data_IF_363435937815
#
_entry.id   IF_363435937815
#
_cell.length_a   1.000
_cell.length_b   1.000
_cell.length_c   1.000
_cell.angle_alpha   90.00
_cell.angle_beta   90.00
_cell.angle_gamma   90.00
#
_symmetry.space_group_name_H-M   'P 1'
#
loop_
_entity.id
_entity.type
_entity.pdbx_description
1 polymer ?
#
# COMPACT_ATOMS: atom_id res chain seq x y z
N UNK A 1 -16.48 2.09 -32.21
CA UNK A 1 -16.02 3.20 -31.34
C UNK A 1 -16.96 3.85 -30.35
N UNK A 2 -16.38 3.35 -28.95
CA UNK A 2 -16.91 4.08 -28.04
C UNK A 2 -16.92 5.43 -27.70
N UNK A 3 -17.81 5.98 -27.74
CA UNK A 3 -17.84 7.56 -27.47
C UNK A 3 -17.16 7.54 -25.76
N UNK A 4 -16.72 7.88 -25.46
CA UNK A 4 -15.83 7.81 -24.37
C UNK A 4 -17.23 9.12 -23.80
N UNK A 5 -17.80 9.14 -22.87
CA UNK A 5 -18.63 10.12 -22.22
C UNK A 5 -17.88 11.28 -21.55
N UNK A 6 -17.95 12.53 -22.27
CA UNK A 6 -17.01 13.74 -21.59
C UNK A 6 -16.84 14.24 -20.00
N UNK A 7 -17.79 13.30 -19.10
CA UNK A 7 -17.65 13.35 -18.12
C UNK A 7 -17.04 12.25 -17.18
N UNK A 8 -16.75 10.98 -17.90
CA UNK A 8 -15.90 9.92 -17.47
C UNK A 8 -14.28 10.28 -17.35
N UNK A 9 -14.38 10.95 -18.56
CA UNK A 9 -13.05 11.04 -19.40
C UNK A 9 -12.39 11.45 -18.65
N UNK A 10 -12.59 12.82 -17.08
CA UNK A 10 -11.80 13.47 -16.06
C UNK A 10 -10.95 12.41 -14.90
N UNK A 11 -12.41 11.80 -14.53
CA UNK A 11 -11.66 10.34 -13.85
C UNK A 11 -11.11 9.90 -14.15
N UNK A 12 -11.09 9.22 -15.35
CA UNK A 12 -10.27 8.35 -16.09
C UNK A 12 -8.85 8.80 -16.14
N UNK A 13 -8.76 9.85 -16.10
CA UNK A 13 -6.99 11.01 -16.33
C UNK A 13 -6.77 11.10 -14.76
N UNK A 14 -7.89 11.33 -14.08
CA UNK A 14 -7.16 11.52 -12.19
C UNK A 14 -6.93 9.80 -11.71
N UNK A 15 -7.71 8.79 -12.07
CA UNK A 15 -7.29 7.29 -11.78
C UNK A 15 -6.43 7.28 -12.26
N UNK A 16 -5.70 7.59 -13.39
CA UNK A 16 -4.42 6.73 -14.00
C UNK A 16 -3.71 7.53 -13.26
N UNK A 17 -3.65 8.80 -13.29
CA UNK A 17 -2.45 9.30 -11.84
C UNK A 17 -2.44 8.67 -10.45
N UNK A 18 -3.31 8.01 -10.01
CA UNK A 18 -2.85 7.42 -8.98
C UNK A 18 -3.05 5.82 -9.09
N UNK A 19 -3.42 4.99 -9.92
CA UNK A 19 -3.50 4.07 -10.09
C UNK A 19 -2.58 3.37 -11.41
N UNK A 20 -1.61 2.35 -10.68
CA UNK A 20 -0.44 1.97 -11.82
C UNK A 20 -0.78 0.19 -12.34
N UNK A 21 -2.28 0.43 -12.31
CA UNK A 21 -2.73 -1.11 -12.40
C UNK A 21 -3.26 -1.20 -14.38
N UNK A 22 -3.64 -2.32 -14.31
CA UNK A 22 -3.63 -2.38 -16.08
C UNK A 22 -5.31 -1.64 -16.33
N UNK A 23 -4.92 -0.90 -17.72
CA UNK A 23 -6.19 -0.46 -17.69
C UNK A 23 -7.41 -1.16 -18.09
N UNK A 24 -7.46 -2.73 -18.60
CA UNK A 24 -8.22 -3.52 -18.36
C UNK A 24 -9.48 -2.88 -17.21
N UNK A 25 -8.40 -2.72 -15.93
CA UNK A 25 -9.36 -2.79 -14.21
C UNK A 25 -10.03 -1.68 -13.79
N UNK A 26 -9.04 -0.28 -14.75
CA UNK A 26 -9.22 1.44 -14.77
C UNK A 26 -11.01 0.96 -15.78
N UNK A 27 -10.93 0.83 -16.71
CA UNK A 27 -12.10 0.70 -17.73
C UNK A 27 -13.21 -0.47 -16.95
N UNK A 28 -13.04 -1.62 -16.30
CA UNK A 28 -14.18 -2.51 -15.57
C UNK A 28 -14.45 -1.25 -14.22
N UNK A 29 -13.70 -0.87 -13.43
CA UNK A 29 -14.16 -0.09 -11.90
C UNK A 29 -14.83 1.16 -12.43
N UNK A 30 -14.53 2.19 -14.16
CA UNK A 30 -15.61 3.33 -13.92
C UNK A 30 -16.29 2.45 -14.40
N UNK A 31 -16.90 1.46 -15.41
CA UNK A 31 -17.73 0.79 -16.00
C UNK A 31 -18.71 0.51 -14.54
N UNK A 32 -18.23 -0.49 -14.03
CA UNK A 32 -19.06 -0.24 -12.58
C UNK A 32 -19.76 0.76 -12.37
N UNK A 33 -18.74 1.73 -11.65
CA UNK A 33 -19.24 2.97 -11.07
C UNK A 33 -20.27 3.95 -11.57
N UNK A 34 -20.23 3.75 -12.83
CA UNK A 34 -21.16 4.35 -13.68
C UNK A 34 -22.40 3.47 -13.86
N UNK A 35 -22.50 2.28 -14.01
CA UNK A 35 -23.82 1.29 -13.94
C UNK A 35 -24.90 1.82 -13.05
N UNK A 36 -23.85 1.56 -11.90
CA UNK A 36 -25.19 1.81 -9.76
C UNK A 36 -24.90 3.40 -10.08
N UNK A 37 -24.64 4.38 -10.96
CA UNK A 37 -25.14 5.94 -11.64
C UNK A 37 -26.66 5.90 -11.33
N UNK A 38 -28.01 6.17 -10.50
CA UNK A 38 -29.15 6.37 -10.99
C UNK A 38 -29.49 7.51 -11.54
N UNK A 39 -30.73 8.13 -11.36
CA UNK A 39 -31.60 9.20 -11.78
C UNK A 39 -30.88 9.99 -11.14
N UNK A 40 -29.81 11.11 -11.94
CA UNK A 40 -29.58 12.55 -11.45
C UNK A 40 -29.75 13.67 -11.98
N UNK A 41 -30.64 14.62 -11.07
CA UNK A 41 -31.30 15.76 -11.30
C UNK A 41 -30.01 16.54 -11.91
N UNK A 42 -28.95 16.90 -11.94
CA UNK A 42 -27.94 17.88 -12.82
C UNK A 42 -26.65 17.23 -12.84
N UNK A 43 -25.57 18.25 -13.46
CA UNK A 43 -24.45 17.54 -13.44
C UNK A 43 -23.55 17.27 -12.75
N UNK A 44 -23.63 18.12 -11.49
CA UNK A 44 -22.98 18.39 -10.26
C UNK A 44 -23.26 16.91 -9.35
N UNK A 45 -24.74 16.59 -8.82
CA UNK A 45 -25.62 15.41 -8.45
C UNK A 45 -24.60 14.41 -9.12
N UNK A 46 -24.60 14.14 -10.80
CA UNK A 46 -24.03 12.61 -11.58
C UNK A 46 -22.45 12.83 -10.84
N UNK A 47 -22.14 13.79 -11.23
CA UNK A 47 -20.29 14.01 -10.68
C UNK A 47 -20.20 13.36 -9.41
N UNK A 48 -21.16 13.61 -7.98
CA UNK A 48 -21.26 13.20 -6.46
C UNK A 48 -21.24 12.05 -6.72
N UNK A 49 -22.30 11.42 -7.21
CA UNK A 49 -23.38 10.12 -7.22
C UNK A 49 -21.86 9.11 -7.79
N UNK A 50 -21.47 9.14 -9.23
CA UNK A 50 -20.03 8.57 -9.81
C UNK A 50 -19.13 8.30 -9.06
N UNK A 51 -18.38 9.57 -8.33
CA UNK A 51 -17.81 9.66 -7.54
C UNK A 51 -17.80 8.81 -6.24
N UNK A 52 -18.57 8.46 -5.40
CA UNK A 52 -19.71 7.94 -4.35
C UNK A 52 -19.04 6.39 -4.59
N UNK A 53 -19.92 6.01 -5.87
CA UNK A 53 -19.76 4.94 -6.63
C UNK A 53 -18.56 4.03 -6.79
N UNK A 54 -17.36 4.99 -7.19
CA UNK A 54 -16.28 5.06 -7.86
C UNK A 54 -15.27 4.04 -6.65
N UNK A 55 -15.68 5.18 -5.49
CA UNK A 55 -14.73 4.93 -4.46
C UNK A 55 -15.29 3.66 -3.39
N UNK A 56 -16.69 2.84 -3.71
CA UNK A 56 -17.27 1.98 -2.82
C UNK A 56 -16.51 1.21 -3.89
N UNK A 57 -16.40 1.27 -5.06
CA UNK A 57 -15.61 0.11 -5.94
C UNK A 57 -14.50 -0.47 -6.13
N UNK A 58 -13.85 0.35 -5.82
CA UNK A 58 -12.28 0.08 -5.39
C UNK A 58 -12.09 -0.26 -4.06
N UNK A 59 -12.98 0.40 -3.15
CA UNK A 59 -12.98 0.11 -1.68
C UNK A 59 -13.37 -2.00 -1.82
N UNK A 60 -14.68 -2.28 -2.45
CA UNK A 60 -14.36 -3.49 -2.32
C UNK A 60 -13.85 -4.18 -3.42
N UNK A 61 -13.00 -4.00 -4.50
CA UNK A 61 -12.24 -4.69 -5.01
C UNK A 61 -10.62 -4.74 -4.44
N UNK A 62 -10.62 -3.72 -3.74
CA UNK A 62 -9.21 -3.99 -2.95
C UNK A 62 -9.35 -5.23 -1.53
N UNK A 63 -10.93 -4.95 -0.80
CA UNK A 63 -11.40 -5.81 -0.15
C UNK A 63 -11.55 -7.29 -0.79
N UNK A 64 -11.56 -7.78 -1.81
CA UNK A 64 -11.60 -8.87 -2.40
C UNK A 64 -10.20 -9.10 -2.78
N UNK A 65 -9.58 -8.35 -3.06
CA UNK A 65 -8.23 -8.66 -3.56
C UNK A 65 -8.40 -8.51 -4.97
N UNK A 66 -9.01 -8.04 -5.92
CA UNK A 66 -9.01 -8.32 -7.10
C UNK A 66 -8.37 -7.19 -7.91
N UNK A 67 -7.86 -6.57 -6.80
CA UNK A 67 -6.64 -4.95 -7.15
C UNK A 67 -6.00 -4.96 -6.38
N UNK A 68 -4.87 -4.70 -6.55
CA UNK A 68 -3.35 -5.07 -5.68
C UNK A 68 -3.44 -3.27 -5.12
N UNK A 69 -3.29 -3.15 -3.50
CA UNK A 69 -3.16 -2.26 -3.27
C UNK A 69 -1.92 -1.91 -3.38
N UNK A 70 -0.51 -2.53 -4.04
CA UNK A 70 0.74 -1.80 -4.76
C UNK A 70 0.57 -1.07 -5.80
N UNK A 71 -0.94 -1.00 -6.43
CA UNK A 71 -0.85 -0.16 -8.20
C UNK A 71 -1.00 0.80 -7.36
N UNK A 72 -1.43 1.22 -6.12
CA UNK A 72 -1.82 2.50 -5.95
C UNK A 72 -0.79 3.33 -5.60
N UNK A 73 -0.76 4.81 -6.42
CA UNK A 73 0.45 5.66 -5.95
C UNK A 73 -0.07 6.43 -4.69
N UNK A 74 0.21 6.43 -3.79
CA UNK A 74 -0.41 6.95 -2.49
C UNK A 74 -0.08 8.58 -2.56
N UNK A 75 0.79 9.01 -2.65
CA UNK A 75 1.77 10.54 -2.86
C UNK A 75 0.86 11.24 -3.71
N UNK A 76 0.31 10.59 -4.61
CA UNK A 76 -0.52 11.77 -5.68
C UNK A 76 -1.82 11.23 -4.92
N UNK A 77 -2.57 10.31 -4.27
CA UNK A 77 -3.67 10.64 -3.39
C UNK A 77 -4.03 11.24 -2.06
N UNK A 78 -2.84 11.70 -1.82
CA UNK A 78 -3.26 12.29 -0.60
C UNK A 78 -2.91 14.16 -0.44
N UNK A 79 -2.98 13.98 -1.90
CA UNK A 79 -3.35 15.56 -2.16
C UNK A 79 -4.67 16.25 -2.52
N UNK A 80 -5.43 14.89 -2.80
CA UNK A 80 -7.33 15.32 -2.92
C UNK A 80 -7.72 14.52 -2.15
N UNK A 81 -8.88 15.08 -1.57
CA UNK A 81 -9.39 14.63 -0.90
C UNK A 81 -10.44 13.70 -0.98
N UNK A 82 -10.82 14.08 -2.52
CA UNK A 82 -11.75 12.51 -3.05
C UNK A 82 -11.27 11.17 -2.53
N UNK A 83 -9.96 11.09 -2.69
CA UNK A 83 -9.18 9.84 -2.57
C UNK A 83 -9.01 9.72 -0.73
N UNK A 84 -8.95 10.32 0.10
CA UNK A 84 -8.32 10.07 1.26
C UNK A 84 -9.36 9.03 1.89
N UNK A 85 -10.40 8.74 1.52
CA UNK A 85 -11.12 7.32 2.20
C UNK A 85 -10.32 6.00 1.90
N UNK A 86 -9.55 6.21 0.70
CA UNK A 86 -9.02 4.78 -0.16
C UNK A 86 -7.68 5.02 0.52
N UNK A 87 -7.11 6.10 0.74
CA UNK A 87 -5.79 5.97 1.34
C UNK A 87 -6.04 5.27 2.74
N UNK A 88 -6.90 5.44 3.31
CA UNK A 88 -6.96 4.34 4.90
C UNK A 88 -6.80 3.39 4.73
N UNK A 89 -7.72 2.48 3.68
CA UNK A 89 -7.94 1.27 3.20
C UNK A 89 -6.66 0.43 2.77
N UNK A 90 -5.95 1.59 1.49
CA UNK A 90 -4.57 0.71 1.18
C UNK A 90 -3.58 0.77 2.14
N UNK A 91 -3.22 2.23 2.93
CA UNK A 91 -2.33 2.29 4.45
C UNK A 91 -2.57 1.17 5.47
N UNK A 92 -3.78 1.22 5.64
CA UNK A 92 -4.00 -0.44 6.71
C UNK A 92 -3.57 -1.92 5.41
N UNK A 93 -3.94 -2.08 5.02
CA UNK A 93 -3.36 -3.00 3.87
C UNK A 93 -1.72 -3.17 3.93
N UNK A 94 -1.19 -1.97 3.49
CA UNK A 94 0.14 -1.49 3.88
C UNK A 94 0.75 -2.05 5.15
N UNK A 95 0.30 -1.85 6.28
CA UNK A 95 0.61 -1.64 8.04
C UNK A 95 0.35 -3.43 7.87
N UNK A 96 -0.63 -4.20 6.73
CA UNK A 96 -0.74 -5.64 7.58
C UNK A 96 0.44 -5.92 6.64
N UNK A 97 1.32 -5.58 5.52
CA UNK A 97 2.32 -6.10 5.32
C UNK A 97 3.41 -6.45 5.53
N UNK A 98 3.36 -4.88 6.31
CA UNK A 98 4.72 -4.82 7.73
C UNK A 98 4.63 -5.41 8.67
N UNK A 99 3.48 -5.60 9.39
CA UNK A 99 3.78 -6.70 10.05
C UNK A 99 4.20 -8.35 10.17
N UNK A 100 3.35 -8.89 8.95
CA UNK A 100 3.44 -10.08 8.62
C UNK A 100 5.39 -9.68 7.84
N UNK A 101 5.68 -9.15 7.97
CA UNK A 101 7.57 -9.04 7.65
C UNK A 101 8.55 -9.73 8.38
N UNK A 102 9.01 -10.14 8.33
CA UNK A 102 10.04 -10.84 9.80
C UNK A 102 11.48 -10.30 9.13
N UNK A 103 11.93 -10.03 10.09
CA UNK A 103 13.56 -9.79 10.73
C UNK A 103 14.36 -10.89 11.40
N UNK A 104 15.36 -11.63 10.66
CA UNK A 104 16.58 -12.43 10.99
C UNK A 104 17.52 -11.89 11.59
N UNK A 105 17.88 -12.47 12.88
CA UNK A 105 18.76 -12.10 13.64
C UNK A 105 19.69 -13.54 13.62
N UNK A 106 21.01 -12.81 13.51
CA UNK A 106 22.18 -14.13 13.45
C UNK A 106 23.55 -13.23 14.14
N UNK A 107 23.38 -14.04 15.67
CA UNK A 107 24.65 -13.15 16.56
C UNK A 107 24.01 -11.48 17.27
N UNK A 108 24.96 -10.71 16.84
CA UNK A 108 24.61 -8.99 17.29
C UNK A 108 24.28 -8.71 15.74
N UNK A 109 23.71 -9.46 14.56
CA UNK A 109 23.50 -8.50 13.13
C UNK A 109 21.90 -8.99 13.01
N UNK A 110 21.42 -8.29 12.66
CA UNK A 110 20.12 -8.23 12.00
C UNK A 110 20.18 -7.90 10.04
N UNK A 111 19.22 -9.10 9.39
CA UNK A 111 19.19 -8.48 8.27
C UNK A 111 17.54 -8.19 7.99
N UNK A 112 17.76 -7.08 7.47
CA UNK A 112 16.56 -6.12 7.41
C UNK A 112 16.01 -6.71 5.62
N UNK A 113 16.38 -7.01 4.89
CA UNK A 113 15.62 -7.46 3.51
C UNK A 113 14.54 -7.21 3.34
N UNK A 114 13.91 -7.93 4.12
CA UNK A 114 12.54 -8.44 3.92
C UNK A 114 11.76 -6.92 4.55
N UNK A 115 12.25 -6.10 5.34
CA UNK A 115 11.60 -4.59 5.35
C UNK A 115 11.52 -4.21 4.02
N UNK A 116 12.67 -4.03 3.70
CA UNK A 116 12.91 -2.64 2.15
C UNK A 116 11.67 -3.58 1.27
N UNK A 117 11.53 -4.89 0.99
CA UNK A 117 10.30 -5.26 0.35
C UNK A 117 9.03 -4.77 0.74
N UNK A 118 8.48 -4.02 1.84
CA UNK A 118 7.41 -3.48 2.05
C UNK A 118 7.22 -2.20 1.73
N UNK A 119 6.34 -1.43 1.97
CA UNK A 119 6.30 0.17 1.47
C UNK A 119 6.65 0.68 2.97
N UNK A 120 6.03 0.77 4.02
CA UNK A 120 6.42 1.27 5.40
C UNK A 120 7.99 0.86 6.06
N UNK A 121 8.49 -0.25 5.69
CA UNK A 121 9.96 -0.77 5.88
C UNK A 121 10.57 -0.03 4.47
N UNK A 122 10.76 -0.13 3.52
CA UNK A 122 11.16 0.56 2.65
C UNK A 122 11.47 1.90 3.02
N UNK A 123 10.20 2.75 3.22
CA UNK A 123 10.46 3.99 4.01
C UNK A 123 11.15 4.93 5.10
N UNK A 124 10.96 3.75 6.03
CA UNK A 124 11.95 3.58 7.33
C UNK A 124 13.20 3.42 7.45
N UNK A 125 13.44 2.41 6.50
CA UNK A 125 15.02 2.10 6.08
C UNK A 125 15.66 3.32 5.21
N UNK A 126 14.97 3.88 4.58
CA UNK A 126 15.84 5.11 3.39
C UNK A 126 15.93 6.26 4.49
N UNK A 127 14.89 6.65 5.40
CA UNK A 127 14.99 7.58 6.91
C UNK A 127 16.17 7.38 7.67
N UNK A 128 16.67 6.25 7.45
CA UNK A 128 17.39 6.00 8.54
C UNK A 128 19.42 5.41 7.76
N UNK A 129 19.18 5.62 6.13
CA UNK A 129 20.18 5.74 5.83
C UNK A 129 20.80 4.28 5.01
N UNK A 130 19.65 3.68 5.29
CA UNK A 130 20.18 2.06 5.15
C UNK A 130 20.01 1.28 4.09
N UNK A 131 19.86 2.08 2.81
CA UNK A 131 19.00 2.04 2.02
C UNK A 131 19.91 0.78 1.17
N UNK A 132 21.47 0.99 0.96
CA UNK A 132 22.00 -0.14 0.43
C UNK A 132 22.79 -1.09 1.14
N UNK A 133 22.26 -1.16 2.86
CA UNK A 133 22.41 -2.13 4.15
C UNK A 133 21.23 -3.19 3.71
N UNK A 134 21.25 -4.44 3.63
CA UNK A 134 20.69 -5.07 4.55
C UNK A 134 20.84 -6.40 5.74
N UNK A 135 22.07 -5.60 6.74
CA UNK A 135 22.69 -5.95 7.56
C UNK A 135 23.16 -4.86 8.61
N UNK A 136 22.41 -4.98 9.89
CA UNK A 136 22.92 -3.70 10.92
C UNK A 136 23.05 -4.32 12.09
N UNK A 137 23.89 -3.26 13.13
CA UNK A 137 23.93 -3.52 13.83
C UNK A 137 22.51 -3.61 15.45
N UNK A 138 23.09 -3.96 16.60
CA UNK A 138 21.73 -4.33 17.08
C UNK A 138 21.14 -2.73 17.83
N UNK A 139 22.38 -1.86 18.08
CA UNK A 139 21.82 -0.40 18.33
C UNK A 139 21.17 0.24 17.10
N UNK A 140 21.83 -0.33 15.80
CA UNK A 140 20.39 0.46 14.65
C UNK A 140 19.51 -0.01 14.27
N UNK A 141 19.17 -1.13 14.92
CA UNK A 141 18.10 -2.41 15.10
C UNK A 141 16.98 -1.67 16.01
N UNK A 142 17.09 -1.37 16.93
CA UNK A 142 16.68 -0.36 18.03
C UNK A 142 16.18 1.02 17.48
N UNK A 143 16.90 2.03 17.13
CA UNK A 143 16.71 2.66 16.32
C UNK A 143 15.28 2.28 15.30
N UNK A 144 15.73 1.81 14.28
CA UNK A 144 14.25 1.22 13.58
C UNK A 144 13.19 0.44 14.02
N UNK A 145 13.67 -0.20 15.18
CA UNK A 145 12.25 -0.53 15.46
C UNK A 145 11.44 0.31 16.68
N UNK A 146 12.44 1.29 17.38
CA UNK A 146 11.59 2.45 18.04
C UNK A 146 10.62 3.58 17.47
N UNK A 147 10.75 3.76 15.73
CA UNK A 147 10.33 4.02 14.92
C UNK A 147 8.81 3.43 14.60
N UNK A 148 8.72 1.96 14.49
CA UNK A 148 8.05 0.99 14.18
C UNK A 148 7.19 1.16 15.53
N UNK A 149 7.46 0.95 16.28
CA UNK A 149 6.71 1.79 17.50
C UNK A 149 5.55 2.07 18.06
N UNK A 150 6.43 3.34 17.05
CA UNK A 150 5.48 5.12 17.12
C UNK A 150 4.52 4.85 15.96
N UNK A 151 4.28 3.68 15.48
CA UNK A 151 3.19 3.73 14.68
C UNK A 151 2.13 2.60 15.18
N UNK A 152 2.27 2.48 16.58
CA UNK A 152 1.58 1.59 17.53
C UNK A 152 1.51 -0.17 16.92
N UNK A 153 2.58 -0.43 16.27
CA UNK A 153 2.97 -1.80 15.47
C UNK A 153 4.32 -2.16 16.18
N UNK A 154 4.54 -3.80 16.03
CA UNK A 154 5.24 -4.90 16.86
C UNK A 154 5.89 -5.55 15.30
N UNK A 155 7.20 -5.89 15.06
CA UNK A 155 7.15 -7.01 13.94
C UNK A 155 8.73 -7.78 14.85
N UNK A 156 8.00 -9.23 14.24
CA UNK A 156 8.46 -10.23 14.75
C UNK A 156 10.01 -11.05 13.97
N UNK A 157 10.39 -10.78 15.16
CA UNK A 157 12.04 -11.25 14.55
C UNK A 157 11.75 -12.87 14.89
N UNK A 158 12.91 -13.26 13.78
CA UNK A 158 13.18 -15.00 13.68
C UNK A 158 14.76 -14.95 14.12
N UNK A 159 15.05 -16.10 15.11
CA UNK A 159 16.86 -15.67 15.99
C UNK A 159 17.21 -16.67 14.84
N UNK A 160 17.90 -17.08 14.08
CA UNK A 160 18.45 -18.24 13.62
C UNK A 160 20.00 -18.34 14.51
N UNK A 161 20.21 -19.41 14.44
CA UNK A 161 21.21 -20.44 14.93
C UNK A 161 22.45 -19.81 14.71
N UNK A 162 23.09 -18.97 15.15
CA UNK A 162 25.08 -19.09 15.50
C UNK A 162 25.53 -20.41 14.38
N UNK A 163 26.69 -20.12 13.78
CA UNK A 163 27.42 -21.60 12.98
C UNK A 163 28.04 -22.16 14.59
N UNK A 164 28.16 -21.31 15.65
CA UNK A 164 28.82 -22.09 17.17
C UNK A 164 27.71 -23.41 17.19
N UNK A 165 26.33 -22.43 17.53
CA UNK A 165 25.07 -23.34 18.45
C UNK A 165 25.02 -24.28 17.32
N UNK A 166 25.30 -24.53 16.32
CA UNK A 166 24.85 -25.64 15.45
C UNK A 166 26.08 -26.75 15.68
N UNK A 167 27.03 -26.51 16.00
CA UNK A 167 28.01 -27.24 16.14
C UNK A 167 27.86 -27.86 17.69
N UNK A 168 26.93 -27.68 18.93
CA UNK A 168 26.82 -28.26 20.08
C UNK A 168 25.63 -29.08 19.80
N UNK A 169 25.15 -29.42 18.63
CA UNK A 169 23.36 -29.82 18.40
C UNK A 169 23.50 -31.08 17.71
N UNK A 170 24.58 -31.23 17.74
CA UNK A 170 24.96 -32.96 17.00
C UNK A 170 25.68 -34.11 17.71
#
# INVERSE_FOLDING_TARGET
>A
MSELNPIIEPFKEEFQQIFLGNKSVIDQVLHNAKEVVGKCLNLDDFKRKFAINLLKEITLMLKAEEINHKDFFLDNMRENVLWQPIVKVILAKRIEELKKCKVLKKGKKYNISGLKETYLGKMIVDKLGFTRRSIISDLEYDKLISIIKKLKYEIPVIVQPTETEKFFEN
#
